data_IF_005764042557
#
_entry.id   IF_005764042557
#
_cell.length_a   1.000
_cell.length_b   1.000
_cell.length_c   1.000
_cell.angle_alpha   90.00
_cell.angle_beta   90.00
_cell.angle_gamma   90.00
#
_symmetry.space_group_name_H-M   'P 1'
#
loop_
_entity.id
_entity.type
_entity.pdbx_description
1 polymer ?
#
# COMPACT_ATOMS: atom_id res chain seq x y z
N UNK A 1 -30.97 5.22 22.57
CA UNK A 1 -29.16 4.42 23.38
C UNK A 1 -28.93 3.91 22.41
N UNK A 2 -27.65 3.49 22.73
CA UNK A 2 -26.95 2.81 21.41
C UNK A 2 -26.69 1.01 21.67
N UNK A 3 -27.98 0.75 21.10
CA UNK A 3 -28.03 -0.89 22.00
C UNK A 3 -26.75 -1.61 21.39
N UNK A 4 -26.11 -2.41 21.98
CA UNK A 4 -24.59 -2.93 22.12
C UNK A 4 -25.48 -4.37 22.49
N UNK A 5 -25.20 -5.51 21.38
CA UNK A 5 -25.87 -6.79 21.97
C UNK A 5 -24.75 -7.15 22.93
N UNK A 6 -25.08 -8.20 23.43
CA UNK A 6 -24.53 -9.21 24.86
C UNK A 6 -22.50 -9.25 24.42
N UNK A 7 -22.88 -9.46 23.19
CA UNK A 7 -21.45 -9.87 22.83
C UNK A 7 -20.40 -8.85 21.98
N UNK A 8 -20.72 -7.37 22.44
CA UNK A 8 -19.93 -6.10 22.27
C UNK A 8 -20.20 -5.18 20.94
N UNK A 9 -21.41 -6.37 19.99
CA UNK A 9 -21.00 -5.76 18.82
C UNK A 9 -22.31 -4.51 17.92
N UNK A 10 -22.32 -3.38 18.10
CA UNK A 10 -23.15 -2.42 18.38
C UNK A 10 -24.41 -3.22 16.51
N UNK A 11 -25.04 -2.87 17.16
CA UNK A 11 -26.20 -3.26 15.74
C UNK A 11 -26.76 -2.01 14.69
N UNK A 12 -27.05 -2.47 13.54
CA UNK A 12 -27.13 -1.49 12.22
C UNK A 12 -25.96 -0.61 12.30
N UNK A 13 -25.06 -1.10 12.09
CA UNK A 13 -23.84 -0.64 11.22
C UNK A 13 -23.04 -1.59 10.14
N UNK A 14 -22.20 -0.43 8.95
CA UNK A 14 -21.87 -1.39 7.85
C UNK A 14 -20.11 -1.35 8.43
N UNK A 15 -20.20 -3.06 8.96
CA UNK A 15 -18.67 -3.16 9.52
C UNK A 15 -17.31 -3.36 8.51
N UNK A 16 -17.53 -2.90 7.44
CA UNK A 16 -16.64 -1.93 5.98
C UNK A 16 -16.24 -0.91 6.56
N UNK A 17 -17.10 -0.33 6.92
CA UNK A 17 -16.62 1.39 6.57
C UNK A 17 -16.18 1.50 8.03
N UNK A 18 -16.53 0.88 8.95
CA UNK A 18 -15.62 0.80 10.56
C UNK A 18 -14.44 0.96 10.56
N UNK A 19 -13.45 -0.34 9.70
CA UNK A 19 -11.83 -0.45 9.24
C UNK A 19 -11.65 0.11 8.40
N UNK A 20 -12.73 0.89 7.58
CA UNK A 20 -12.29 1.87 6.50
C UNK A 20 -11.28 3.34 7.35
N UNK A 21 -11.86 3.70 7.92
CA UNK A 21 -11.15 4.87 8.63
C UNK A 21 -10.31 4.50 9.52
N UNK A 22 -9.90 3.24 10.25
CA UNK A 22 -8.79 3.27 11.15
C UNK A 22 -7.42 3.10 10.22
N UNK A 23 -7.60 2.84 8.89
CA UNK A 23 -6.56 2.28 7.84
C UNK A 23 -6.35 3.66 7.28
N UNK A 24 -7.00 4.76 6.95
CA UNK A 24 -7.06 5.79 5.80
C UNK A 24 -5.90 7.18 6.46
N UNK A 25 -5.97 6.82 7.78
CA UNK A 25 -5.01 7.95 8.79
C UNK A 25 -3.96 7.48 9.22
N UNK A 26 -3.23 6.29 9.28
CA UNK A 26 -1.77 6.26 9.56
C UNK A 26 -0.91 6.75 9.04
N UNK A 27 -0.20 7.88 10.07
CA UNK A 27 0.93 8.76 9.27
C UNK A 27 2.15 7.97 9.16
N UNK A 28 2.05 6.66 9.36
CA UNK A 28 3.26 5.64 9.27
C UNK A 28 3.20 4.77 8.37
N UNK A 29 2.28 5.30 7.19
CA UNK A 29 2.00 3.90 6.42
C UNK A 29 3.37 4.41 5.61
N UNK A 30 3.86 3.57 4.82
CA UNK A 30 4.80 3.36 4.36
C UNK A 30 4.46 4.42 2.97
N UNK A 31 4.95 5.35 2.22
CA UNK A 31 4.89 5.66 1.11
C UNK A 31 6.27 5.36 0.36
N UNK A 32 5.70 5.27 -1.33
CA UNK A 32 6.64 5.53 -2.27
C UNK A 32 7.00 6.25 -2.52
N UNK A 33 8.78 5.76 -2.01
CA UNK A 33 9.39 7.65 -2.90
C UNK A 33 8.89 8.22 -4.02
N UNK A 34 8.87 7.36 -5.18
CA UNK A 34 9.12 8.02 -6.85
C UNK A 34 7.23 8.62 -6.89
N UNK A 35 6.25 7.84 -6.74
CA UNK A 35 4.97 8.12 -6.83
C UNK A 35 4.38 8.87 -5.91
N UNK A 36 4.49 8.49 -4.37
CA UNK A 36 4.07 9.04 -3.38
C UNK A 36 2.88 8.22 -3.39
N UNK A 37 2.39 7.09 -4.08
CA UNK A 37 1.22 6.52 -3.37
C UNK A 37 1.34 5.26 -2.32
N UNK A 38 0.45 5.22 -1.51
CA UNK A 38 0.41 3.82 -0.10
C UNK A 38 1.17 2.66 -0.67
N UNK A 39 1.89 1.97 0.07
CA UNK A 39 2.26 0.87 -0.53
C UNK A 39 1.30 -0.21 0.43
N UNK A 40 1.13 -1.13 -0.31
CA UNK A 40 0.56 -2.18 0.80
C UNK A 40 1.48 -3.00 1.92
N UNK A 41 2.85 -2.86 1.51
CA UNK A 41 3.69 -3.14 2.47
C UNK A 41 4.90 -2.95 3.17
N UNK A 42 5.32 -2.19 3.42
CA UNK A 42 6.49 -1.83 4.27
C UNK A 42 7.77 -2.16 3.34
N UNK A 43 8.08 -0.40 2.72
CA UNK A 43 8.70 -0.38 1.95
C UNK A 43 9.21 0.55 1.39
N UNK A 44 10.14 1.11 0.64
CA UNK A 44 10.63 1.96 -0.27
C UNK A 44 9.94 2.63 -1.35
N UNK A 45 9.75 1.39 -2.42
CA UNK A 45 9.15 1.84 -3.61
C UNK A 45 7.56 0.92 -3.51
N UNK A 46 6.73 1.19 -4.40
CA UNK A 46 5.84 0.73 -5.00
C UNK A 46 6.26 -0.50 -5.75
N UNK A 47 5.80 -1.39 -6.27
CA UNK A 47 5.92 -3.10 -7.28
C UNK A 47 6.26 -2.18 -8.54
N UNK A 48 4.91 -1.79 -9.22
CA UNK A 48 5.60 -0.81 -10.33
C UNK A 48 6.96 0.00 -10.50
N UNK A 49 7.03 1.03 -9.30
CA UNK A 49 8.01 2.03 -9.62
C UNK A 49 9.35 0.59 -9.28
N UNK A 50 9.20 -0.31 -8.34
CA UNK A 50 10.91 -0.80 -8.12
C UNK A 50 11.18 -1.95 -9.35
N UNK A 51 10.01 -2.17 -10.49
CA UNK A 51 10.09 -3.22 -11.62
C UNK A 51 10.64 -1.91 -12.65
N UNK A 52 10.26 -0.71 -12.45
CA UNK A 52 10.17 0.33 -13.79
C UNK A 52 11.86 0.40 -13.84
N UNK A 53 12.51 1.04 -12.94
CA UNK A 53 13.53 1.68 -12.40
C UNK A 53 14.81 0.30 -11.90
N UNK A 54 14.29 -1.13 -11.62
CA UNK A 54 15.17 -2.32 -11.65
C UNK A 54 15.87 -1.65 -10.11
N UNK A 55 14.47 -0.87 -9.07
CA UNK A 55 15.05 -1.32 -7.88
C UNK A 55 14.52 -2.61 -6.95
N UNK A 56 14.71 -2.59 -5.28
CA UNK A 56 14.45 -3.59 -5.05
C UNK A 56 13.38 -2.83 -4.01
N UNK A 57 12.08 -3.18 -4.15
CA UNK A 57 10.81 -2.52 -3.65
C UNK A 57 11.03 -2.14 -1.79
N UNK A 58 11.72 -3.25 -1.17
CA UNK A 58 11.76 -3.09 0.35
C UNK A 58 12.99 -2.14 0.54
N UNK A 59 14.03 -2.56 0.03
CA UNK A 59 15.44 -2.01 0.56
C UNK A 59 16.40 -0.79 -0.75
N UNK A 60 15.05 -0.69 -1.08
CA UNK A 60 16.10 0.04 -2.29
C UNK A 60 17.27 0.60 -3.32
N UNK A 61 17.72 -0.65 -3.15
CA UNK A 61 19.28 -0.59 -3.56
C UNK A 61 18.86 -1.46 -5.35
N UNK A 62 19.26 -0.59 -6.34
CA UNK A 62 19.54 -1.06 -7.50
C UNK A 62 20.35 -2.78 -7.83
N UNK A 63 19.18 -3.67 -7.93
CA UNK A 63 19.32 -4.81 -8.29
C UNK A 63 19.69 -4.98 -9.84
N UNK A 64 18.80 -4.38 -10.99
CA UNK A 64 19.08 -4.75 -12.36
C UNK A 64 19.40 -3.74 -12.70
N UNK A 65 20.02 -3.47 -13.75
CA UNK A 65 19.84 -2.74 -15.24
C UNK A 65 19.02 -2.50 -16.48
N UNK A 66 17.79 -1.79 -16.11
CA UNK A 66 16.61 -1.73 -16.67
C UNK A 66 17.12 -0.62 -18.09
N UNK A 67 18.29 -0.23 -18.45
CA UNK A 67 18.48 0.41 -19.81
C UNK A 67 17.89 -0.06 -20.85
N UNK A 68 18.34 -1.52 -20.86
CA UNK A 68 17.56 -2.50 -22.10
C UNK A 68 16.28 -3.41 -21.63
N UNK A 69 15.76 -3.37 -20.64
CA UNK A 69 14.24 -3.99 -20.42
C UNK A 69 13.35 -3.08 -20.83
N UNK A 70 12.39 -3.92 -21.59
CA UNK A 70 11.63 -3.42 -22.97
C UNK A 70 11.89 -2.75 -24.25
N UNK A 71 12.71 -3.98 -24.84
CA UNK A 71 13.03 -4.12 -25.95
C UNK A 71 11.44 -4.48 -26.83
N UNK A 72 10.64 -3.39 -26.75
CA UNK A 72 9.51 -3.71 -27.77
C UNK A 72 9.59 -2.71 -29.05
N UNK A 73 10.52 -3.08 -29.99
CA UNK A 73 10.34 -2.28 -31.13
C UNK A 73 9.37 -3.43 -32.15
N UNK A 74 7.61 -3.02 -32.55
CA UNK A 74 7.08 -2.64 -33.10
C UNK A 74 6.05 -1.82 -32.92
#
# INVERSE_FOLDING_TARGET
MRDKDKGGRTINENMLLKHKAVNKNNPYASKCKKCKCALHQQGVYCAQCAYANGFCSICGKKMVDVSNHLMSTT
#
